data_IF_196510675276
#
_entry.id   IF_196510675276
#
_cell.length_a   1.000
_cell.length_b   1.000
_cell.length_c   1.000
_cell.angle_alpha   90.00
_cell.angle_beta   90.00
_cell.angle_gamma   90.00
#
_symmetry.space_group_name_H-M   'P 1'
#
loop_
_entity.id
_entity.type
_entity.pdbx_description
1 polymer ?
#
# COMPACT_ATOMS: atom_id res chain seq x y z
N UNK A 1 -23.48 23.64 7.72
CA UNK A 1 -22.92 23.10 6.49
C UNK A 1 -23.42 21.51 5.65
N UNK A 2 -24.61 21.53 5.37
CA UNK A 2 -25.52 19.92 5.30
C UNK A 2 -24.33 18.60 4.58
N UNK A 3 -24.84 17.83 5.58
CA UNK A 3 -24.19 16.40 5.43
C UNK A 3 -24.32 16.03 4.10
N UNK A 4 -23.91 15.47 3.24
CA UNK A 4 -24.15 15.33 2.00
C UNK A 4 -23.89 13.66 1.97
N UNK A 5 -25.15 12.87 2.09
CA UNK A 5 -24.87 11.41 1.77
C UNK A 5 -23.87 11.14 1.01
N UNK A 6 -22.85 10.47 1.31
CA UNK A 6 -22.12 9.34 0.13
C UNK A 6 -23.26 8.50 -0.37
N UNK A 7 -23.44 8.55 -1.51
CA UNK A 7 -24.10 6.86 -2.27
C UNK A 7 -22.60 5.86 -2.44
N UNK A 8 -22.69 5.07 -1.53
CA UNK A 8 -21.99 4.19 -1.62
C UNK A 8 -21.98 3.13 -3.06
N UNK A 9 -21.19 3.21 -4.34
CA UNK A 9 -21.34 2.74 -5.24
C UNK A 9 -20.08 3.05 -5.70
N UNK A 10 -18.68 1.76 -6.00
CA UNK A 10 -18.97 0.29 -6.10
C UNK A 10 -18.35 -0.39 -5.63
N UNK A 11 -18.97 -0.50 -4.16
CA UNK A 11 -18.80 -1.88 -3.41
C UNK A 11 -19.78 -2.70 -4.35
N UNK A 12 -19.32 -4.30 -4.90
CA UNK A 12 -20.26 -5.11 -5.73
C UNK A 12 -21.54 -4.79 -4.94
N UNK A 13 -22.44 -4.26 -6.21
CA UNK A 13 -24.15 -3.79 -6.00
C UNK A 13 -24.73 -5.49 -5.29
N UNK A 14 -24.33 -6.72 -5.48
CA UNK A 14 -24.64 -7.94 -4.82
C UNK A 14 -24.24 -7.95 -3.33
N UNK A 15 -23.34 -7.55 -2.95
CA UNK A 15 -23.04 -8.11 -1.40
C UNK A 15 -23.79 -7.03 0.00
N UNK A 16 -24.32 -6.12 -0.53
CA UNK A 16 -25.20 -5.10 -0.12
C UNK A 16 -26.15 -5.31 0.53
N UNK A 17 -27.06 -6.39 0.26
CA UNK A 17 -28.71 -7.02 0.45
C UNK A 17 -28.84 -7.41 1.88
N UNK A 18 -28.08 -7.90 2.48
CA UNK A 18 -28.14 -8.93 3.69
C UNK A 18 -27.15 -8.66 5.06
N UNK A 19 -27.71 -7.28 5.47
CA UNK A 19 -26.29 -7.01 6.57
C UNK A 19 -27.75 -6.76 7.59
N UNK A 20 -28.16 -7.79 8.74
CA UNK A 20 -28.96 -7.98 9.91
C UNK A 20 -27.99 -8.03 11.01
N UNK A 21 -26.65 -7.32 10.63
CA UNK A 21 -25.97 -7.25 12.01
C UNK A 21 -24.99 -6.07 12.58
N UNK A 22 -26.24 -4.77 12.28
CA UNK A 22 -26.00 -3.82 13.36
C UNK A 22 -26.48 -4.07 15.03
N UNK A 23 -26.48 -5.31 15.08
CA UNK A 23 -26.53 -5.84 16.58
C UNK A 23 -25.59 -7.21 16.85
N UNK A 24 -25.00 -7.43 18.42
CA UNK A 24 -24.60 -8.23 18.67
C UNK A 24 -22.85 -8.29 18.31
N UNK A 25 -21.92 -7.59 19.54
CA UNK A 25 -20.78 -8.05 20.12
C UNK A 25 -21.27 -9.35 20.67
N UNK A 26 -20.02 -10.12 20.41
CA UNK A 26 -20.50 -10.99 21.32
C UNK A 26 -20.44 -12.31 20.66
N UNK A 27 -18.60 -13.22 20.04
CA UNK A 27 -18.51 -14.14 19.94
C UNK A 27 -16.97 -14.43 19.95
N UNK A 28 -16.20 -13.70 19.87
CA UNK A 28 -14.42 -13.98 20.29
C UNK A 28 -14.04 -14.79 19.00
N UNK A 29 -14.42 -14.89 17.84
CA UNK A 29 -13.88 -15.10 16.35
C UNK A 29 -13.92 -14.21 15.31
N UNK A 30 -12.98 -13.58 15.37
CA UNK A 30 -12.81 -12.40 14.13
C UNK A 30 -12.42 -13.51 13.23
N UNK A 31 -13.62 -13.49 12.11
CA UNK A 31 -13.92 -13.85 10.89
C UNK A 31 -12.84 -12.80 10.22
N UNK A 32 -11.62 -12.87 9.25
CA UNK A 32 -11.28 -12.67 8.16
C UNK A 32 -11.91 -11.21 7.53
N UNK A 33 -11.41 -10.15 7.56
CA UNK A 33 -12.12 -9.16 6.63
C UNK A 33 -10.84 -8.41 6.00
N UNK A 34 -11.22 -7.80 4.72
CA UNK A 34 -10.18 -7.06 4.33
C UNK A 34 -9.62 -6.05 4.65
N UNK A 35 -8.02 -5.91 4.78
CA UNK A 35 -7.62 -4.45 5.22
C UNK A 35 -7.32 -3.75 3.94
N UNK A 36 -7.85 -2.23 4.30
CA UNK A 36 -8.45 -1.16 3.69
C UNK A 36 -6.90 -0.38 4.06
N UNK A 37 -6.05 -0.57 3.25
CA UNK A 37 -5.07 0.81 3.10
C UNK A 37 -5.83 1.82 2.39
N UNK A 38 -6.39 2.86 3.67
CA UNK A 38 -7.02 3.74 3.16
C UNK A 38 -5.91 5.05 2.55
N UNK A 39 -5.24 5.18 1.55
CA UNK A 39 -4.82 6.21 1.02
C UNK A 39 -5.58 7.59 1.08
N UNK A 40 -5.78 8.50 1.88
CA UNK A 40 -6.72 9.53 1.84
C UNK A 40 -8.20 9.77 2.07
N UNK A 41 -8.35 10.67 3.18
CA UNK A 41 -9.43 11.48 3.15
C UNK A 41 -10.91 11.15 3.40
N UNK A 42 -11.46 11.30 3.91
CA UNK A 42 -13.25 11.17 4.23
C UNK A 42 -14.15 11.30 3.01
N UNK A 43 -13.59 12.21 2.00
CA UNK A 43 -14.45 12.86 0.96
C UNK A 43 -14.44 11.63 -0.15
N UNK A 44 -13.15 10.69 -0.39
CA UNK A 44 -12.91 9.96 -1.95
C UNK A 44 -12.13 8.95 -1.32
N UNK A 45 -12.91 7.69 -1.57
CA UNK A 45 -11.96 6.36 -1.10
C UNK A 45 -11.01 6.03 -1.83
N UNK A 46 -9.92 5.88 -2.19
CA UNK A 46 -8.94 5.13 -3.14
C UNK A 46 -8.80 3.87 -2.20
N UNK A 47 -9.64 2.99 -2.83
CA UNK A 47 -9.16 1.40 -2.42
C UNK A 47 -8.30 1.09 -3.19
N UNK A 48 -7.05 1.07 -2.38
CA UNK A 48 -5.78 -0.39 -2.56
C UNK A 48 -6.19 -1.34 -2.46
N UNK A 49 -6.95 -2.23 -3.44
CA UNK A 49 -7.13 -4.00 -2.99
C UNK A 49 -5.38 -4.62 -3.20
N UNK A 50 -5.23 -4.83 -1.91
CA UNK A 50 -4.18 -5.65 -2.28
C UNK A 50 -4.89 -6.44 -3.22
N UNK A 51 -3.76 -7.79 -3.99
CA UNK A 51 -4.17 -8.18 -5.13
C UNK A 51 -5.25 -9.82 -4.21
N UNK A 52 -6.02 -9.44 -3.29
CA UNK A 52 -6.81 -10.18 -2.59
C UNK A 52 -8.29 -10.88 -3.57
N UNK A 53 -8.11 -10.02 -4.93
CA UNK A 53 -8.98 -10.63 -5.97
C UNK A 53 -8.70 -12.10 -6.31
N UNK A 54 -7.61 -12.34 -6.40
CA UNK A 54 -7.02 -13.35 -6.78
C UNK A 54 -6.68 -14.62 -6.24
N UNK A 55 -6.44 -14.34 -4.37
CA UNK A 55 -6.71 -15.52 -3.68
C UNK A 55 -7.68 -15.76 -2.41
N UNK A 56 -9.30 -15.99 -3.18
CA UNK A 56 -10.30 -16.54 -2.65
C UNK A 56 -9.50 -18.30 -2.57
N UNK A 57 -8.51 -18.52 -1.54
CA UNK A 57 -8.24 -19.44 -0.79
C UNK A 57 -7.23 -19.43 0.09
N UNK A 58 -7.04 -19.50 1.30
CA UNK A 58 -6.13 -19.60 2.03
C UNK A 58 -5.62 -18.10 2.88
N UNK A 59 -5.66 -18.01 4.45
CA UNK A 59 -5.28 -17.51 5.17
C UNK A 59 -4.16 -16.42 4.92
N UNK A 60 -4.26 -14.96 5.15
CA UNK A 60 -2.76 -14.17 5.31
C UNK A 60 -2.24 -14.61 5.97
N UNK A 61 -2.34 -15.71 6.93
CA UNK A 61 -1.43 -16.86 7.64
C UNK A 61 -0.45 -17.43 6.25
N UNK A 62 -1.33 -17.89 5.23
CA UNK A 62 -0.86 -18.97 4.29
C UNK A 62 0.38 -18.16 3.19
N UNK A 63 0.25 -16.75 2.99
CA UNK A 63 1.03 -16.34 2.17
C UNK A 63 2.61 -15.99 2.90
N UNK A 64 2.18 -16.03 4.56
CA UNK A 64 3.37 -15.87 5.61
C UNK A 64 4.01 -17.69 4.94
N UNK A 65 3.43 -18.21 4.59
CA UNK A 65 4.16 -19.81 4.63
C UNK A 65 4.22 -20.64 3.50
N UNK A 66 3.71 -20.09 2.56
CA UNK A 66 3.62 -20.94 1.02
C UNK A 66 4.75 -19.96 0.32
N UNK A 67 5.72 -20.39 0.02
CA UNK A 67 6.42 -19.34 -1.06
C UNK A 67 6.39 -20.36 -2.41
N UNK A 68 6.05 -19.51 -3.24
CA UNK A 68 5.89 -20.12 -4.52
C UNK A 68 7.69 -21.21 -5.14
N UNK A 69 7.68 -22.42 -5.70
CA UNK A 69 9.11 -22.91 -5.92
C UNK A 69 9.36 -22.01 -7.32
N UNK A 70 10.76 -21.66 -7.51
CA UNK A 70 11.13 -21.35 -8.68
C UNK A 70 10.45 -21.40 -9.80
N UNK A 71 10.43 -22.92 -10.14
CA UNK A 71 9.81 -23.28 -11.25
C UNK A 71 7.84 -22.94 -11.60
N UNK A 72 7.07 -22.58 -10.30
CA UNK A 72 6.08 -22.02 -10.35
C UNK A 72 6.03 -20.14 -10.68
N UNK A 73 7.07 -19.62 -10.25
CA UNK A 73 7.32 -17.74 -10.09
C UNK A 73 6.52 -17.27 -11.23
N UNK A 74 7.03 -18.06 -12.62
CA UNK A 74 6.70 -17.77 -13.70
C UNK A 74 5.20 -17.70 -13.93
N UNK A 75 4.51 -18.73 -13.71
CA UNK A 75 2.94 -19.13 -13.65
C UNK A 75 2.58 -17.78 -12.52
N UNK A 76 3.32 -17.80 -11.29
CA UNK A 76 2.63 -16.96 -10.64
C UNK A 76 2.67 -15.04 -10.94
N UNK A 77 3.69 -14.74 -12.10
CA UNK A 77 3.86 -13.27 -12.34
C UNK A 77 2.69 -13.11 -13.23
N UNK A 78 2.46 -13.92 -14.21
CA UNK A 78 1.38 -14.41 -15.41
C UNK A 78 -0.11 -14.04 -15.03
N UNK A 79 -0.27 -14.96 -13.55
CA UNK A 79 -1.58 -14.24 -12.83
C UNK A 79 -1.83 -12.81 -12.36
N UNK A 80 -0.11 -12.83 -12.08
CA UNK A 80 -0.44 -11.45 -11.17
C UNK A 80 -1.03 -10.53 -12.21
N UNK A 81 0.04 -10.61 -13.47
CA UNK A 81 -0.29 -9.91 -14.67
C UNK A 81 -1.88 -9.67 -15.18
N UNK A 82 -2.32 -11.05 -15.63
CA UNK A 82 -3.93 -11.30 -15.66
C UNK A 82 -4.81 -10.40 -14.43
N UNK A 83 -4.65 -10.50 -13.65
CA UNK A 83 -5.63 -9.70 -12.39
C UNK A 83 -5.27 -8.59 -12.20
N UNK A 84 -4.36 -7.70 -12.71
CA UNK A 84 -3.96 -6.42 -12.61
C UNK A 84 -4.63 -5.74 -14.09
N UNK A 85 -4.78 -6.57 -14.94
CA UNK A 85 -5.78 -6.52 -16.38
C UNK A 85 -7.02 -6.32 -15.96
N UNK A 86 -7.74 -7.55 -15.48
CA UNK A 86 -9.01 -7.89 -14.63
C UNK A 86 -9.31 -6.59 -13.38
N UNK A 87 -8.66 -6.18 -12.78
CA UNK A 87 -8.68 -5.11 -12.07
C UNK A 87 -9.05 -3.57 -12.31
N UNK A 88 -8.29 -3.18 -13.16
CA UNK A 88 -8.26 -2.56 -14.47
C UNK A 88 -9.20 -2.16 -15.12
N UNK A 89 -9.84 -3.41 -16.08
CA UNK A 89 -10.67 -3.37 -17.28
C UNK A 89 -12.15 -3.81 -16.67
N UNK A 90 -12.08 -4.51 -15.50
CA UNK A 90 -13.28 -4.97 -15.27
C UNK A 90 -14.15 -4.20 -13.75
N UNK A 91 -12.93 -4.09 -13.05
CA UNK A 91 -13.25 -3.47 -11.72
C UNK A 91 -13.14 -2.07 -11.30
N UNK A 92 -12.43 -0.93 -12.72
CA UNK A 92 -12.09 0.41 -12.57
C UNK A 92 -11.36 0.24 -11.14
N UNK A 93 -10.25 -0.41 -11.09
CA UNK A 93 -9.34 0.01 -9.61
C UNK A 93 -7.89 0.82 -10.36
N UNK A 94 -7.86 1.98 -9.71
CA UNK A 94 -7.06 2.95 -10.02
C UNK A 94 -5.29 2.57 -9.48
N UNK A 95 -4.89 1.27 -9.43
CA UNK A 95 -4.14 1.44 -8.41
C UNK A 95 -3.46 -0.45 -8.20
N UNK A 96 -2.03 -0.30 -7.97
CA UNK A 96 -1.56 -1.71 -7.70
C UNK A 96 -1.30 -2.12 -6.06
N UNK A 97 -1.84 -2.85 -5.59
CA UNK A 97 -0.73 -3.28 -4.06
C UNK A 97 -1.64 -3.52 -2.99
N UNK A 98 -1.08 -3.99 -1.70
CA UNK A 98 0.06 -4.16 -1.14
C UNK A 98 0.93 -5.31 -2.51
N UNK A 99 2.26 -4.91 -2.48
CA UNK A 99 2.75 -5.76 -3.47
C UNK A 99 4.11 -6.24 -2.73
N UNK A 100 4.11 -7.95 -3.14
CA UNK A 100 5.39 -8.57 -1.81
C UNK A 100 6.51 -8.88 -2.98
N UNK A 101 7.49 -8.27 -3.48
CA UNK A 101 8.50 -8.87 -4.22
C UNK A 101 8.78 -10.55 -3.78
N UNK A 102 8.66 -11.33 -2.64
CA UNK A 102 8.62 -12.31 -2.51
C UNK A 102 7.85 -13.35 -3.36
N UNK A 103 6.92 -12.98 -3.22
CA UNK A 103 5.47 -13.58 -4.40
C UNK A 103 6.12 -14.01 -5.62
N UNK A 104 7.14 -13.34 -6.42
CA UNK A 104 7.47 -12.73 -7.47
C UNK A 104 8.64 -13.08 -8.18
N UNK A 105 9.70 -13.54 -6.65
CA UNK A 105 10.89 -13.82 -7.31
C UNK A 105 11.73 -14.51 -6.09
N UNK A 106 12.52 -15.37 -6.42
CA UNK A 106 13.26 -15.84 -5.71
C UNK A 106 14.69 -15.62 -5.14
N UNK A 107 15.07 -14.33 -6.13
CA UNK A 107 16.47 -13.99 -6.03
C UNK A 107 16.64 -12.97 -5.15
N UNK A 108 18.09 -12.81 -4.61
CA UNK A 108 18.38 -11.98 -3.84
C UNK A 108 19.13 -10.55 -4.45
N UNK A 109 19.57 -10.68 -5.85
CA UNK A 109 20.22 -9.42 -6.69
C UNK A 109 19.69 -8.91 -7.53
N UNK A 110 19.00 -7.54 -6.73
CA UNK A 110 18.31 -6.13 -7.49
C UNK A 110 18.10 -6.43 -8.75
N UNK A 111 19.37 -6.47 -9.62
CA UNK A 111 18.82 -6.22 -10.94
C UNK A 111 18.12 -7.61 -11.37
N UNK A 112 18.36 -8.75 -11.15
CA UNK A 112 17.18 -10.03 -11.46
C UNK A 112 16.08 -10.09 -10.78
N UNK A 113 16.11 -9.05 -9.73
CA UNK A 113 14.65 -9.35 -9.27
C UNK A 113 13.96 -7.91 -10.34
N UNK A 114 14.55 -6.87 -10.22
CA UNK A 114 13.83 -6.03 -11.47
C UNK A 114 13.59 -6.99 -12.69
N UNK A 115 14.15 -7.97 -13.09
CA UNK A 115 14.00 -8.96 -14.34
C UNK A 115 13.24 -9.07 -14.28
N UNK A 116 12.76 -10.44 -12.90
CA UNK A 116 11.95 -10.75 -13.11
C UNK A 116 10.18 -10.14 -12.88
N UNK A 117 10.24 -8.64 -12.24
CA UNK A 117 9.09 -8.34 -12.12
C UNK A 117 8.80 -7.00 -13.50
N UNK A 118 9.60 -7.53 -14.56
CA UNK A 118 9.49 -6.62 -15.44
C UNK A 118 7.97 -6.71 -16.28
N UNK A 119 7.22 -7.96 -16.48
CA UNK A 119 6.16 -8.20 -16.67
C UNK A 119 4.70 -7.46 -15.94
N UNK A 120 5.32 -7.02 -14.60
CA UNK A 120 4.18 -6.93 -13.99
C UNK A 120 4.21 -5.28 -13.75
N UNK A 121 5.61 -4.46 -14.20
CA UNK A 121 6.12 -3.63 -14.39
C UNK A 121 5.18 -3.29 -15.38
N UNK A 122 5.67 -3.58 -16.76
CA UNK A 122 5.14 -3.03 -17.92
C UNK A 122 3.84 -3.02 -18.11
N UNK A 123 2.57 -4.08 -17.62
CA UNK A 123 1.40 -3.72 -17.46
C UNK A 123 0.89 -2.83 -16.43
N UNK A 124 1.60 -2.57 -15.79
CA UNK A 124 1.25 -1.02 -14.27
C UNK A 124 1.45 0.29 -15.11
N UNK A 125 2.89 0.11 -15.46
CA UNK A 125 3.06 0.90 -17.15
C UNK A 125 2.19 1.35 -18.34
N UNK A 126 1.78 0.47 -18.78
CA UNK A 126 0.92 0.59 -20.11
C UNK A 126 -0.66 1.18 -19.29
N UNK A 127 -0.90 0.72 -18.51
CA UNK A 127 -2.50 1.39 -17.42
C UNK A 127 -1.73 2.79 -16.83
N UNK A 128 -0.56 3.15 -16.91
CA UNK A 128 -0.07 4.40 -16.04
C UNK A 128 -0.53 4.43 -14.45
N UNK A 129 -0.26 3.12 -14.03
CA UNK A 129 -1.00 2.80 -12.96
C UNK A 129 -0.05 2.99 -11.47
N UNK A 130 0.02 3.71 -9.79
CA UNK A 130 1.14 3.89 -9.17
C UNK A 130 1.37 2.30 -8.69
N UNK A 131 2.12 1.79 -8.32
CA UNK A 131 2.29 0.37 -7.74
C UNK A 131 3.02 0.76 -6.03
N UNK A 132 2.06 -0.07 -4.97
CA UNK A 132 2.50 0.18 -3.70
C UNK A 132 2.97 -1.01 -3.56
N UNK A 133 4.78 -0.98 -2.93
CA UNK A 133 5.62 -2.11 -2.72
C UNK A 133 5.91 -2.00 -1.16
N UNK A 134 5.80 -3.42 -0.39
CA UNK A 134 5.76 -3.57 1.01
C UNK A 134 7.14 -3.45 1.02
N UNK A 135 7.97 -2.44 1.77
CA UNK A 135 9.51 -2.32 1.91
C UNK A 135 9.64 -1.85 3.72
N UNK A 136 8.90 -2.85 4.46
CA UNK A 136 9.47 -2.33 6.15
C UNK A 136 9.41 -3.70 6.42
N UNK A 137 10.31 -3.36 7.52
CA UNK A 137 10.27 -4.87 8.54
C UNK A 137 8.50 -5.02 9.13
N UNK A 138 8.08 -6.83 9.25
CA UNK A 138 6.81 -7.21 9.50
C UNK A 138 7.05 -8.17 10.75
N UNK A 139 6.17 -8.34 11.52
CA UNK A 139 6.01 -9.31 12.21
C UNK A 139 5.67 -10.64 11.90
N UNK A 140 5.48 -10.78 11.01
CA UNK A 140 4.99 -11.95 10.09
C UNK A 140 6.53 -12.89 9.48
N UNK A 141 6.41 -14.22 9.74
CA UNK A 141 7.45 -14.71 9.02
C UNK A 141 7.79 -14.66 7.48
N UNK A 142 9.22 -14.71 7.52
CA UNK A 142 10.03 -14.26 5.94
C UNK A 142 9.29 -13.13 5.12
N UNK A 143 9.96 -12.28 5.25
CA UNK A 143 9.72 -11.04 4.19
C UNK A 143 11.13 -9.97 4.77
N UNK A 144 11.87 -10.02 5.72
CA UNK A 144 13.10 -9.25 5.84
C UNK A 144 13.56 -8.91 4.76
N UNK A 145 14.49 -9.91 3.89
CA UNK A 145 15.63 -9.07 2.80
C UNK A 145 14.52 -8.46 1.81
N UNK A 146 13.48 -8.70 1.22
CA UNK A 146 12.64 -7.94 0.76
C UNK A 146 11.95 -6.95 1.35
N UNK A 147 12.15 -6.94 2.48
CA UNK A 147 11.62 -5.36 3.06
C UNK A 147 12.60 -4.24 3.47
N UNK A 148 13.66 -4.68 2.80
CA UNK A 148 14.78 -3.73 2.67
C UNK A 148 14.37 -3.17 1.57
N UNK A 149 14.36 -2.08 1.09
CA UNK A 149 13.81 -0.88 -0.17
C UNK A 149 15.09 -1.31 -1.08
N UNK A 150 16.22 -1.24 -1.03
CA UNK A 150 17.34 -0.93 -1.93
C UNK A 150 17.35 -1.50 -3.17
N UNK A 151 16.28 -2.81 -3.59
CA UNK A 151 16.14 -3.55 -4.66
C UNK A 151 15.45 -2.81 -5.50
N UNK A 152 14.62 -1.64 -4.75
CA UNK A 152 13.30 -0.81 -5.52
C UNK A 152 14.24 0.09 -6.54
N UNK A 153 15.60 0.61 -6.37
CA UNK A 153 16.31 1.54 -7.00
C UNK A 153 16.02 0.90 -8.80
N UNK A 154 16.37 -0.19 -8.63
CA UNK A 154 16.59 -1.06 -9.46
C UNK A 154 15.31 -0.73 -11.05
N UNK A 155 14.23 -1.13 -10.27
CA UNK A 155 13.22 -0.99 -10.92
C UNK A 155 12.11 0.85 -10.93
N UNK A 156 12.57 1.29 -10.35
CA UNK A 156 12.23 2.76 -10.30
C UNK A 156 13.19 3.61 -11.12
N UNK A 157 14.10 3.02 -11.17
CA UNK A 157 15.29 3.75 -12.66
C UNK A 157 14.90 3.11 -13.54
N UNK A 158 14.61 1.66 -13.84
CA UNK A 158 13.80 1.42 -15.00
C UNK A 158 12.56 1.64 -15.42
N UNK A 159 11.48 2.39 -14.52
CA UNK A 159 10.26 2.80 -15.48
C UNK A 159 9.79 4.29 -14.49
N UNK A 160 10.64 5.12 -14.86
CA UNK A 160 10.80 6.24 -14.29
C UNK A 160 9.46 7.04 -14.64
N UNK A 161 8.53 6.62 -14.91
CA UNK A 161 6.90 7.38 -15.26
C UNK A 161 6.44 6.58 -14.85
N UNK A 162 6.47 5.26 -13.82
CA UNK A 162 5.56 4.62 -13.00
C UNK A 162 5.94 5.20 -11.57
N UNK A 163 4.59 6.02 -10.87
CA UNK A 163 4.52 6.10 -9.80
C UNK A 163 5.09 4.90 -8.53
N UNK A 164 5.64 4.46 -7.61
CA UNK A 164 6.32 3.90 -6.82
C UNK A 164 6.25 3.97 -5.13
N UNK A 165 5.14 3.29 -4.56
CA UNK A 165 4.60 4.18 -3.43
C UNK A 165 5.84 2.79 -2.67
N UNK A 166 6.62 3.54 -1.61
CA UNK A 166 7.38 2.45 -0.32
C UNK A 166 6.29 2.71 1.18
N UNK A 167 5.48 1.63 0.79
CA UNK A 167 4.59 1.74 2.43
C UNK A 167 5.66 1.25 3.46
N UNK A 168 4.87 1.96 4.43
CA UNK A 168 5.59 2.20 6.37
C UNK A 168 6.86 2.91 6.43
N UNK A 169 7.42 3.45 5.06
CA UNK A 169 8.88 3.89 5.53
C UNK A 169 9.67 3.19 6.46
N UNK A 170 9.97 1.97 6.48
CA UNK A 170 10.85 0.94 7.76
C UNK A 170 10.41 1.08 8.84
N UNK A 171 8.86 1.30 9.14
CA UNK A 171 8.00 1.43 10.31
C UNK A 171 8.75 1.38 11.45
N UNK A 172 9.61 2.58 11.21
CA UNK A 172 9.89 3.24 12.68
C UNK A 172 11.53 2.82 12.86
N UNK A 173 12.20 1.94 11.85
CA UNK A 173 13.52 1.34 11.78
C UNK A 173 14.23 1.93 10.99
N UNK A 174 15.45 2.67 11.66
CA UNK A 174 16.28 3.79 11.32
C UNK A 174 17.06 3.15 10.14
N UNK A 175 17.28 2.22 9.98
CA UNK A 175 18.45 2.19 8.84
C UNK A 175 17.48 0.87 8.01
N UNK A 176 16.18 0.96 7.55
CA UNK A 176 15.44 0.94 6.95
C UNK A 176 15.18 2.07 5.94
N UNK A 177 14.67 2.56 6.78
CA UNK A 177 13.80 4.22 6.52
C UNK A 177 14.89 4.63 6.15
N UNK A 178 16.49 4.59 6.60
CA UNK A 178 17.38 5.21 5.82
C UNK A 178 17.71 5.02 3.96
N UNK A 179 17.56 3.33 3.94
CA UNK A 179 17.59 2.88 2.48
C UNK A 179 16.31 3.18 1.76
N UNK A 180 15.22 3.10 2.32
CA UNK A 180 13.88 3.66 1.68
C UNK A 180 14.10 5.40 1.47
N UNK A 181 14.69 5.85 2.07
CA UNK A 181 14.32 7.23 1.95
C UNK A 181 16.31 7.54 0.98
N UNK A 182 17.06 6.81 0.77
CA UNK A 182 18.38 6.87 0.10
C UNK A 182 17.47 6.72 -1.39
N UNK A 183 16.34 5.39 -1.59
CA UNK A 183 15.82 5.54 -2.89
C UNK A 183 14.75 6.51 -3.84
N UNK A 184 14.56 7.16 -2.67
CA UNK A 184 13.41 8.08 -3.32
C UNK A 184 14.55 9.30 -3.72
N UNK A 185 15.83 9.47 -2.72
CA UNK A 185 16.49 10.58 -3.17
C UNK A 185 16.71 10.85 -4.64
N UNK A 186 17.08 8.97 -5.12
CA UNK A 186 18.00 9.26 -6.77
C UNK A 186 16.59 8.58 -6.98
N UNK A 187 15.34 8.56 -6.88
CA UNK A 187 14.38 8.58 -8.46
C UNK A 187 13.08 9.04 -7.64
N UNK A 188 12.38 10.00 -8.30
CA UNK A 188 11.37 11.30 -8.62
C UNK A 188 10.50 11.01 -8.63
N UNK A 189 10.45 9.11 -8.96
CA UNK A 189 9.03 8.90 -9.10
C UNK A 189 8.58 7.90 -8.06
N UNK A 190 9.49 8.05 -7.05
CA UNK A 190 9.20 7.27 -5.67
C UNK A 190 8.71 8.34 -4.46
N UNK A 191 7.49 7.39 -4.02
CA UNK A 191 6.65 8.02 -2.96
C UNK A 191 6.75 7.15 -1.75
N UNK A 192 5.91 7.58 -0.32
CA UNK A 192 6.10 7.05 0.91
C UNK A 192 4.63 7.62 1.43
N UNK A 193 4.32 6.72 1.74
CA UNK A 193 2.70 6.87 2.53
C UNK A 193 3.72 6.61 4.59
N UNK A 194 2.40 7.47 5.51
CA UNK A 194 2.45 7.80 6.51
C UNK A 194 2.23 6.25 7.39
N UNK A 195 1.89 5.55 6.78
CA UNK A 195 1.54 4.22 7.51
C UNK A 195 2.56 3.95 8.91
N UNK A 196 2.01 3.15 9.90
CA UNK A 196 3.45 2.60 10.93
C UNK A 196 4.64 3.39 11.11
N UNK A 197 4.90 5.16 10.57
CA UNK A 197 5.87 5.55 11.05
C UNK A 197 6.32 6.06 11.98
N UNK A 198 7.46 6.69 12.47
CA UNK A 198 7.67 8.05 13.20
C UNK A 198 7.33 8.99 12.62
N UNK A 199 6.98 10.39 14.37
CA UNK A 199 7.42 11.61 13.47
C UNK A 199 8.29 12.25 12.36
N UNK A 200 9.85 11.81 13.93
CA UNK A 200 11.22 11.78 13.30
C UNK A 200 11.48 11.36 11.53
N UNK A 201 10.65 9.71 11.57
CA UNK A 201 10.94 9.89 10.09
C UNK A 201 10.38 10.86 9.30
N UNK A 202 9.23 11.46 9.19
CA UNK A 202 8.22 11.99 8.53
C UNK A 202 8.55 13.43 8.18
N UNK A 203 9.22 14.23 9.45
CA UNK A 203 9.38 15.15 9.88
C UNK A 203 10.65 15.19 8.93
N UNK A 204 11.86 14.07 8.34
CA UNK A 204 13.34 14.01 8.24
C UNK A 204 12.87 13.59 6.38
N UNK A 205 11.74 13.00 6.36
CA UNK A 205 11.20 12.63 4.79
C UNK A 205 10.68 14.25 4.03
N UNK A 206 10.36 14.89 4.77
CA UNK A 206 9.53 15.74 4.37
C UNK A 206 10.41 17.05 3.69
N UNK A 207 11.18 17.21 4.97
CA UNK A 207 12.73 18.06 4.60
C UNK A 207 13.37 17.76 3.42
N UNK A 208 13.51 16.13 3.10
CA UNK A 208 14.60 16.06 2.14
C UNK A 208 13.79 15.12 0.95
N UNK A 209 12.67 15.41 0.36
CA UNK A 209 11.80 14.75 -0.62
C UNK A 209 10.96 15.82 -1.00
N UNK A 210 10.26 16.39 0.45
CA UNK A 210 9.09 17.14 0.15
C UNK A 210 7.66 16.54 0.16
N UNK A 211 6.77 17.11 0.90
CA UNK A 211 5.87 16.78 1.15
C UNK A 211 4.58 16.22 0.23
N UNK A 212 4.73 16.57 -0.95
CA UNK A 212 4.05 16.50 -2.49
C UNK A 212 4.77 14.93 -2.79
N UNK A 213 5.61 14.44 -2.03
CA UNK A 213 5.27 13.25 -2.14
C UNK A 213 5.71 12.21 -1.40
N UNK A 214 4.98 12.28 -0.31
CA UNK A 214 4.19 11.62 0.79
C UNK A 214 2.62 11.25 0.79
N UNK A 215 2.04 10.64 0.99
CA UNK A 215 0.82 10.23 1.07
C UNK A 215 0.25 9.92 2.39
N UNK A 216 -1.03 10.09 2.89
CA UNK A 216 -1.85 9.99 4.05
C UNK A 216 -2.11 8.27 3.85
N UNK A 217 -2.15 7.38 4.59
CA UNK A 217 -2.16 5.97 5.21
C UNK A 217 -1.92 5.48 6.63
N UNK A 218 -3.43 4.44 6.62
CA UNK A 218 -3.50 4.15 7.83
C UNK A 218 -3.27 2.88 8.16
N UNK A 219 -3.11 1.62 7.00
CA UNK A 219 -3.11 0.60 7.18
C UNK A 219 -3.93 -0.11 7.71
N UNK A 220 -5.27 -0.18 8.39
CA UNK A 220 -6.18 -0.26 8.90
C UNK A 220 -6.64 -1.77 8.63
N UNK A 221 -5.94 -2.47 9.59
CA UNK A 221 -5.87 -4.07 9.94
C UNK A 221 -6.57 -4.61 11.47
N UNK A 222 -7.25 -5.28 11.06
CA UNK A 222 -7.91 -5.91 12.83
C UNK A 222 -7.04 -6.93 13.34
N UNK A 223 -5.64 -6.92 12.86
CA UNK A 223 -4.53 -7.87 13.61
C UNK A 223 -3.82 -7.48 14.20
N UNK A 224 -4.00 -5.74 14.14
CA UNK A 224 -3.18 -5.39 15.49
C UNK A 224 -3.46 -5.89 16.48
N UNK A 225 -3.39 -6.51 17.62
CA UNK A 225 -3.93 -7.34 18.55
C UNK A 225 -4.20 -5.77 19.94
N UNK A 226 -3.42 -4.77 19.47
CA UNK A 226 -3.49 -3.67 20.62
C UNK A 226 -4.15 -2.63 20.04
N UNK A 227 -4.94 -2.98 19.08
CA UNK A 227 -6.04 -1.66 18.62
C UNK A 227 -7.44 -1.94 18.53
N UNK A 228 -7.85 -1.50 20.17
CA UNK A 228 -9.51 -2.04 20.10
C UNK A 228 -10.37 -1.20 19.71
N UNK A 229 -10.21 -0.17 19.38
CA UNK A 229 -11.60 0.78 18.34
C UNK A 229 -10.69 1.27 16.95
N UNK A 230 -11.49 1.87 15.93
CA UNK A 230 -11.31 2.03 14.48
C UNK A 230 -10.92 3.72 14.96
N UNK A 231 -11.49 4.32 15.22
CA UNK A 231 -11.27 5.71 15.44
C UNK A 231 -9.89 6.10 15.89
N UNK A 232 -9.04 5.26 16.84
CA UNK A 232 -7.73 5.18 17.63
C UNK A 232 -6.79 5.20 16.23
N UNK A 233 -6.76 4.42 15.31
CA UNK A 233 -5.58 4.51 13.72
C UNK A 233 -5.92 5.92 13.41
N UNK A 234 -7.21 6.18 12.70
CA UNK A 234 -7.14 7.23 12.15
C UNK A 234 -6.67 8.68 12.86
N UNK A 235 -6.92 8.79 14.34
CA UNK A 235 -6.91 9.87 15.12
C UNK A 235 -4.97 9.69 15.73
N UNK A 236 -4.83 8.28 15.49
CA UNK A 236 -3.01 8.52 15.75
C UNK A 236 -2.40 9.36 14.58
N UNK A 237 -2.39 8.55 13.53
CA UNK A 237 -2.12 9.24 12.27
C UNK A 237 -1.85 10.54 11.86
N UNK A 238 -3.15 11.27 12.32
CA UNK A 238 -2.92 12.78 12.46
C UNK A 238 -2.40 13.29 13.11
N UNK A 239 -2.35 12.42 14.53
CA UNK A 239 -1.62 12.84 15.60
C UNK A 239 -0.24 12.96 15.10
N UNK A 240 0.19 12.05 14.28
CA UNK A 240 1.70 11.77 13.76
C UNK A 240 2.07 13.33 13.35
N UNK A 241 0.76 14.00 11.95
CA UNK A 241 1.71 15.06 11.02
C UNK A 241 1.71 16.16 12.29
N UNK A 242 0.28 16.45 13.41
CA UNK A 242 1.37 17.13 14.53
C UNK A 242 2.80 17.16 15.57
N UNK A 243 2.75 15.93 15.50
CA UNK A 243 4.14 15.84 16.50
C UNK A 243 5.63 16.25 15.07
N UNK A 244 4.88 15.47 14.15
CA UNK A 244 6.55 15.49 12.96
C UNK A 244 5.95 17.54 12.56
N UNK A 245 5.62 18.71 13.48
CA UNK A 245 5.21 19.76 12.82
C UNK A 245 5.05 19.88 11.42
N UNK A 246 4.02 19.29 10.83
CA UNK A 246 3.60 19.75 9.29
C UNK A 246 3.18 21.20 9.23
N UNK A 247 3.47 21.53 8.29
CA UNK A 247 2.81 23.04 7.69
C UNK A 247 1.37 22.90 7.29
N UNK A 248 0.33 23.59 7.42
CA UNK A 248 -0.95 23.85 6.56
C UNK A 248 -0.79 23.24 5.30
N UNK A 249 0.44 23.52 4.21
CA UNK A 249 0.42 23.21 3.24
C UNK A 249 1.10 21.94 2.95
N UNK A 250 2.06 21.32 3.74
CA UNK A 250 2.35 20.31 3.52
C UNK A 250 1.30 19.26 4.43
N UNK A 251 0.49 19.55 5.25
CA UNK A 251 -0.54 18.68 5.80
C UNK A 251 -1.80 18.33 4.50
N UNK A 252 -1.80 19.10 3.71
CA UNK A 252 -2.18 19.18 2.49
C UNK A 252 -2.19 18.47 1.41
N UNK A 253 -1.06 18.81 1.10
CA UNK A 253 -0.18 17.67 0.39
C UNK A 253 -0.13 15.94 0.55
N UNK A 254 0.09 15.62 2.04
CA UNK A 254 0.25 14.93 2.46
C UNK A 254 -1.27 14.37 2.34
N UNK A 255 -2.05 14.63 3.31
CA UNK A 255 -3.63 14.18 3.62
C UNK A 255 -4.58 14.00 2.10
N UNK A 256 -4.07 14.43 1.08
CA UNK A 256 -5.19 13.96 -0.22
C UNK A 256 -4.66 14.51 -1.35
N UNK A 257 -3.73 15.92 -1.63
CA UNK A 257 -3.12 16.10 -2.88
C UNK A 257 -2.13 15.54 -3.97
N UNK A 258 -1.16 15.01 -3.29
CA UNK A 258 -0.09 13.62 -3.87
C UNK A 258 -1.08 12.75 -3.83
N UNK A 259 -2.04 12.58 -3.06
CA UNK A 259 -2.86 10.77 -3.67
C UNK A 259 -3.41 11.00 -4.83
N UNK A 260 -4.11 12.28 -4.92
CA UNK A 260 -5.18 12.79 -5.78
C UNK A 260 -4.27 12.84 -7.43
N UNK A 261 -3.01 13.63 -7.22
CA UNK A 261 -2.15 13.08 -8.23
C UNK A 261 -1.58 12.21 -8.70
N UNK A 262 -1.39 11.71 -8.00
CA UNK A 262 -0.81 9.45 -8.12
C UNK A 262 -1.77 9.30 -8.70
N UNK A 263 -2.85 8.80 -7.92
CA UNK A 263 -4.04 8.07 -8.13
C UNK A 263 -4.68 8.54 -9.53
N UNK A 264 -4.78 9.33 -9.94
CA UNK A 264 -5.26 10.27 -11.06
C UNK A 264 -6.63 10.25 -10.80
N UNK A 265 -6.99 11.17 -9.68
CA UNK A 265 -8.68 11.46 -8.88
C UNK A 265 -9.42 12.58 -9.30
N UNK A 266 -10.50 12.23 -9.47
CA UNK A 266 -11.06 13.41 -10.13
C UNK A 266 -12.02 13.62 -8.24
N UNK A 267 -11.13 14.99 -7.53
CA UNK A 267 -11.40 15.69 -6.75
C UNK A 267 -12.37 16.49 -6.41
#
# INVERSE_FOLDING_TARGET
MPLLRIRSTAIDRHVHQRCPTARNIGDGRCRSRPSITVLAHPSNLVLTHSLRGLISMHRWTDLAVHRPTPEELPQYRAKAVAEIIRGVEELGMVGVGEFFARCFTAETNPEKIADDLKPIMDVVRAYKLPIQVMTAWTQFRHNLFYGDPIWVDEIASAYPDVPIILTKMGRGMENVFDNALMVAMRNSNVYFDIVDTTPEHLRRAVDTIGADRIMFGTDWCCITRWISEPGDCYDRHLALLDKAHVTANQREDIEWRTAAKVFNLDL
#
